data_IF_746795281974
#
_entry.id   IF_746795281974
#
_cell.length_a   1.000
_cell.length_b   1.000
_cell.length_c   1.000
_cell.angle_alpha   90.00
_cell.angle_beta   90.00
_cell.angle_gamma   90.00
#
_symmetry.space_group_name_H-M   'P 1'
#
loop_
_entity.id
_entity.type
_entity.pdbx_description
1 polymer ?
#
# COMPACT_ATOMS: atom_id res chain seq x y z
N UNK A 1 22.99 -48.12 48.11
CA UNK A 1 22.85 -46.02 47.98
C UNK A 1 22.95 -45.45 46.74
N UNK A 2 22.53 -46.06 45.91
CA UNK A 2 21.98 -45.20 44.03
C UNK A 2 21.53 -43.60 44.11
N UNK A 3 22.24 -42.58 44.01
CA UNK A 3 21.47 -40.97 44.19
C UNK A 3 20.88 -41.51 42.78
N UNK A 4 19.38 -41.10 42.25
CA UNK A 4 18.62 -40.74 42.19
C UNK A 4 19.52 -39.36 41.30
N UNK A 5 19.56 -38.93 39.84
CA UNK A 5 19.90 -37.79 39.40
C UNK A 5 18.77 -37.87 38.86
N UNK A 6 17.82 -36.83 39.49
CA UNK A 6 17.13 -35.73 38.76
C UNK A 6 17.09 -35.15 37.76
N UNK A 7 16.73 -35.88 36.72
CA UNK A 7 16.85 -35.63 35.16
C UNK A 7 15.97 -34.93 34.57
N UNK A 8 14.85 -34.06 35.17
CA UNK A 8 13.86 -33.03 35.58
C UNK A 8 14.56 -31.66 35.80
N UNK A 9 15.41 -31.71 36.22
CA UNK A 9 16.51 -30.29 36.81
C UNK A 9 17.67 -30.33 35.41
N UNK A 10 17.68 -30.75 34.76
CA UNK A 10 18.50 -30.74 33.13
C UNK A 10 17.54 -29.73 32.19
N UNK A 11 16.07 -30.51 32.36
CA UNK A 11 15.28 -29.50 31.23
C UNK A 11 14.37 -28.28 31.71
N UNK A 12 14.60 -27.73 32.67
CA UNK A 12 14.66 -26.68 33.05
C UNK A 12 15.73 -25.79 32.76
N UNK A 13 16.83 -26.15 33.03
CA UNK A 13 18.06 -25.04 32.59
C UNK A 13 18.08 -24.97 31.38
N UNK A 14 17.60 -25.73 30.31
CA UNK A 14 17.90 -25.88 29.35
C UNK A 14 16.55 -25.12 28.16
N UNK A 15 15.30 -24.96 28.66
CA UNK A 15 14.06 -24.59 28.21
C UNK A 15 14.73 -23.17 28.53
N UNK A 16 15.07 -22.55 29.47
CA UNK A 16 15.47 -20.93 29.39
C UNK A 16 16.29 -20.00 28.98
N UNK A 17 17.23 -21.16 28.15
CA UNK A 17 17.95 -20.36 27.05
C UNK A 17 17.38 -20.32 25.74
N UNK A 18 16.53 -20.47 25.31
CA UNK A 18 15.33 -20.81 24.13
C UNK A 18 14.20 -19.51 23.82
N UNK A 19 14.88 -18.29 24.86
CA UNK A 19 14.11 -17.77 24.97
C UNK A 19 14.59 -16.35 24.49
N UNK A 20 15.50 -15.74 24.38
CA UNK A 20 16.23 -14.91 24.47
C UNK A 20 16.79 -14.82 23.10
N UNK A 21 16.27 -15.20 21.47
CA UNK A 21 16.61 -15.04 20.02
C UNK A 21 16.06 -13.91 19.59
N UNK A 22 16.20 -12.96 19.94
CA UNK A 22 16.48 -11.56 19.82
C UNK A 22 14.85 -10.88 18.69
N UNK A 23 13.82 -10.83 19.05
CA UNK A 23 13.28 -10.04 17.62
C UNK A 23 13.62 -8.13 17.47
N UNK A 24 14.45 -8.43 16.73
CA UNK A 24 15.81 -7.47 16.45
C UNK A 24 14.49 -6.90 15.49
N UNK A 25 13.44 -6.17 15.67
CA UNK A 25 12.48 -5.56 14.86
C UNK A 25 13.27 -4.51 13.94
N UNK A 26 14.09 -4.80 12.83
CA UNK A 26 14.10 -3.28 12.21
C UNK A 26 12.92 -2.08 12.36
N UNK A 27 12.95 -1.32 12.91
CA UNK A 27 11.91 -0.14 12.99
C UNK A 27 11.91 0.09 11.74
N UNK A 28 10.84 0.55 11.48
CA UNK A 28 10.38 1.03 9.99
C UNK A 28 10.54 2.35 10.76
N UNK A 29 11.10 3.19 9.76
CA UNK A 29 11.12 4.45 9.64
C UNK A 29 9.84 5.28 9.68
N UNK A 30 9.51 6.13 10.25
CA UNK A 30 7.73 6.67 10.49
C UNK A 30 7.07 6.84 8.94
N UNK A 31 8.05 6.96 8.27
CA UNK A 31 7.32 7.29 6.65
C UNK A 31 6.89 5.95 6.60
N UNK A 32 7.54 4.47 6.20
CA UNK A 32 7.27 3.65 5.99
C UNK A 32 5.42 3.36 6.72
N UNK A 33 5.65 3.23 7.94
CA UNK A 33 4.15 3.09 8.58
C UNK A 33 3.15 3.78 8.39
N UNK A 34 3.73 5.21 8.13
CA UNK A 34 2.18 6.22 7.19
C UNK A 34 2.09 5.70 5.92
N UNK A 35 3.40 5.28 4.79
CA UNK A 35 3.40 4.53 4.18
C UNK A 35 2.07 3.47 3.59
N UNK A 36 2.58 2.97 4.77
CA UNK A 36 1.38 1.49 4.74
C UNK A 36 -0.14 2.04 5.32
N UNK A 37 0.19 2.88 6.19
CA UNK A 37 -1.31 3.28 6.66
C UNK A 37 -2.30 4.11 4.86
N UNK A 38 -1.30 4.36 3.82
CA UNK A 38 -2.24 4.73 3.08
C UNK A 38 -2.87 3.75 2.30
N UNK A 39 -1.40 2.77 2.13
CA UNK A 39 -1.97 1.77 0.97
C UNK A 39 -3.10 1.56 1.76
N UNK A 40 -3.31 0.77 2.97
CA UNK A 40 -4.39 0.30 3.80
C UNK A 40 -5.91 0.60 3.30
N UNK A 41 -5.79 1.90 3.61
CA UNK A 41 -6.58 2.93 2.91
C UNK A 41 -7.09 2.89 1.63
N UNK A 42 -6.33 2.99 0.81
CA UNK A 42 -6.61 3.36 -0.84
C UNK A 42 -6.99 1.72 -0.93
N UNK A 43 -6.35 0.68 -0.58
CA UNK A 43 -7.09 -0.91 -0.81
C UNK A 43 -8.64 -0.66 -0.72
N UNK A 44 -8.84 -0.32 0.74
CA UNK A 44 -10.52 0.01 1.46
C UNK A 44 -10.97 0.74 0.84
N UNK A 45 -10.95 1.58 -0.22
CA UNK A 45 -11.73 2.79 -0.96
C UNK A 45 -11.58 1.85 -2.43
N UNK A 46 -10.71 1.00 -3.12
CA UNK A 46 -11.01 -0.18 -3.81
C UNK A 46 -10.31 0.71 -5.09
N UNK A 47 -10.33 1.78 -5.56
CA UNK A 47 -10.03 2.20 -6.58
C UNK A 47 -9.07 3.88 -7.01
N UNK A 48 -8.56 4.01 -7.94
CA UNK A 48 -7.66 5.62 -7.94
C UNK A 48 -8.40 5.76 -9.70
N UNK A 49 -9.65 6.81 -9.17
CA UNK A 49 -9.49 8.15 -10.85
C UNK A 49 -8.79 8.47 -11.26
N UNK A 50 -8.46 8.18 -12.80
CA UNK A 50 -7.56 8.90 -13.40
C UNK A 50 -8.41 9.15 -14.68
N UNK A 51 -7.57 10.96 -14.76
CA UNK A 51 -7.61 11.37 -16.09
C UNK A 51 -6.72 11.19 -17.06
N UNK A 52 -6.54 10.48 -18.39
CA UNK A 52 -4.91 10.17 -19.11
C UNK A 52 -5.24 10.76 -20.36
N UNK A 53 -4.19 11.01 -21.37
CA UNK A 53 -4.61 11.01 -22.92
C UNK A 53 -5.06 9.64 -23.66
N UNK A 54 -5.75 9.92 -24.62
CA UNK A 54 -6.28 8.70 -25.48
C UNK A 54 -5.10 8.06 -25.48
N UNK A 55 -5.94 6.35 -26.19
CA UNK A 55 -4.58 5.39 -26.53
C UNK A 55 -4.69 4.20 -25.54
N UNK A 56 -4.71 3.32 -26.12
CA UNK A 56 -4.44 1.97 -25.31
C UNK A 56 -3.35 1.66 -24.44
N UNK A 57 -1.98 2.11 -25.22
CA UNK A 57 -0.76 2.44 -24.79
C UNK A 57 -0.74 3.05 -23.55
N UNK A 58 -0.58 4.41 -23.87
CA UNK A 58 -0.83 4.93 -22.67
C UNK A 58 -1.64 4.97 -21.50
N UNK A 59 -2.71 4.42 -21.49
CA UNK A 59 -3.53 3.88 -20.60
C UNK A 59 -2.74 2.65 -19.57
N UNK A 60 -2.78 1.69 -20.26
CA UNK A 60 -1.57 0.71 -20.03
C UNK A 60 -0.71 0.91 -19.79
N UNK A 61 0.16 1.92 -19.72
CA UNK A 61 1.46 2.31 -19.38
C UNK A 61 0.93 3.58 -18.25
N UNK A 62 0.05 3.75 -17.98
CA UNK A 62 -0.27 4.54 -16.42
C UNK A 62 -0.66 3.64 -15.68
N UNK A 63 -1.66 2.73 -16.02
CA UNK A 63 -2.54 1.84 -14.85
C UNK A 63 -1.92 0.75 -14.39
N UNK A 64 -1.33 -0.21 -15.74
CA UNK A 64 -0.92 -1.60 -15.52
C UNK A 64 0.15 -1.89 -14.27
N UNK A 65 1.32 -0.65 -14.19
CA UNK A 65 2.73 -0.97 -13.24
C UNK A 65 1.92 -0.64 -11.87
N UNK A 66 1.04 0.10 -11.60
CA UNK A 66 0.27 1.08 -10.64
C UNK A 66 -0.72 -0.34 -9.78
N UNK A 67 -1.84 -0.61 -10.56
CA UNK A 67 -2.43 -1.77 -10.13
C UNK A 67 -1.68 -3.24 -9.92
N UNK A 68 -0.69 -3.79 -10.49
CA UNK A 68 0.10 -4.69 -10.23
C UNK A 68 1.26 -4.40 -9.02
N UNK A 69 1.73 -3.61 -8.67
CA UNK A 69 2.57 -3.42 -7.83
C UNK A 69 1.63 -3.06 -6.38
N UNK A 70 0.40 -2.36 -6.22
CA UNK A 70 -0.33 -1.97 -5.33
C UNK A 70 -1.30 -2.47 -4.86
N UNK A 71 -2.30 -3.59 -6.13
CA UNK A 71 -3.45 -4.15 -6.01
C UNK A 71 -4.31 -3.55 -5.90
N UNK A 72 -4.48 -1.89 -6.33
CA UNK A 72 -5.44 -0.84 -6.58
C UNK A 72 -6.27 -0.80 -7.73
N UNK A 73 -7.33 -0.95 -7.99
CA UNK A 73 -7.68 -0.79 -9.29
C UNK A 73 -7.06 1.25 -9.68
N UNK A 74 -7.17 0.97 -11.43
CA UNK A 74 -7.34 2.37 -11.63
C UNK A 74 -8.75 2.51 -12.59
N UNK A 75 -9.48 3.51 -12.27
CA UNK A 75 -10.24 3.64 -12.95
C UNK A 75 -9.83 4.99 -14.23
N UNK A 76 -9.45 4.83 -15.43
CA UNK A 76 -8.69 5.45 -16.37
C UNK A 76 -9.82 6.16 -17.30
N UNK A 77 -9.90 7.14 -17.51
CA UNK A 77 -10.61 8.13 -18.14
C UNK A 77 -10.16 9.04 -19.47
N UNK A 78 -10.19 8.58 -20.55
CA UNK A 78 -9.63 9.27 -21.52
C UNK A 78 -9.73 10.45 -22.05
N UNK A 79 -9.42 11.10 -22.48
CA UNK A 79 -9.31 12.36 -22.65
C UNK A 79 -8.28 13.22 -23.43
N UNK A 80 -9.05 14.21 -24.26
CA UNK A 80 -8.13 14.76 -25.77
C UNK A 80 -7.27 15.91 -24.86
N UNK A 81 -7.62 16.64 -23.78
CA UNK A 81 -6.47 17.23 -22.97
C UNK A 81 -7.65 18.48 -23.27
N UNK A 82 -8.41 19.36 -24.23
CA UNK A 82 -8.63 21.04 -24.38
C UNK A 82 -9.97 21.14 -23.49
N UNK A 83 -10.84 20.33 -23.32
CA UNK A 83 -11.81 20.15 -22.14
C UNK A 83 -12.10 19.94 -20.78
N UNK A 84 -10.43 19.40 -20.43
CA UNK A 84 -10.37 19.12 -18.73
C UNK A 84 -10.34 19.71 -18.31
N UNK A 85 -9.97 21.38 -18.03
CA UNK A 85 -9.45 22.17 -16.99
C UNK A 85 -11.08 23.30 -17.19
N UNK A 86 -11.93 23.31 -18.19
CA UNK A 86 -13.04 23.83 -18.12
C UNK A 86 -13.86 22.83 -17.23
N UNK A 87 -14.08 21.43 -17.48
CA UNK A 87 -14.96 20.74 -16.45
C UNK A 87 -14.31 20.74 -15.23
N UNK A 88 -13.12 20.32 -14.62
CA UNK A 88 -12.78 20.51 -13.50
C UNK A 88 -12.97 21.59 -13.09
N UNK A 89 -12.72 22.54 -13.43
CA UNK A 89 -13.50 24.21 -13.03
C UNK A 89 -14.90 24.24 -12.59
N UNK A 90 -15.41 23.30 -13.71
CA UNK A 90 -16.88 23.45 -13.28
C UNK A 90 -17.25 22.69 -12.15
N UNK A 91 -16.63 21.44 -12.38
CA UNK A 91 -16.89 20.44 -10.73
C UNK A 91 -16.04 20.95 -9.22
N UNK A 92 -15.52 21.60 -9.67
CA UNK A 92 -14.70 22.22 -8.23
C UNK A 92 -15.78 23.55 -7.88
N UNK A 93 -15.99 24.49 -8.58
CA UNK A 93 -17.16 25.51 -8.23
C UNK A 93 -18.45 24.31 -7.89
N UNK A 94 -19.25 23.42 -8.12
CA UNK A 94 -19.83 22.81 -7.67
C UNK A 94 -19.79 21.81 -6.26
N UNK A 95 -18.79 21.99 -5.90
CA UNK A 95 -18.12 21.51 -4.75
C UNK A 95 -17.75 20.02 -4.97
N UNK A 96 -17.54 19.46 -6.22
CA UNK A 96 -17.19 18.45 -6.74
C UNK A 96 -16.08 17.53 -6.38
N UNK A 97 -15.51 16.41 -6.45
CA UNK A 97 -13.78 16.24 -6.18
C UNK A 97 -13.54 14.64 -6.85
N UNK A 98 -13.84 14.71 -8.20
CA UNK A 98 -14.11 13.06 -8.43
C UNK A 98 -12.92 12.61 -9.47
N UNK A 99 -11.89 13.59 -9.04
CA UNK A 99 -10.61 12.97 -9.98
C UNK A 99 -9.26 13.06 -8.90
N UNK A 100 -8.76 11.89 -8.62
CA UNK A 100 -7.71 11.89 -7.72
C UNK A 100 -6.33 12.54 -8.81
N UNK A 101 -6.23 12.03 -9.90
CA UNK A 101 -4.86 11.86 -11.02
C UNK A 101 -5.35 12.65 -11.81
N UNK A 102 -4.36 13.85 -12.54
CA UNK A 102 -4.68 14.17 -13.95
C UNK A 102 -3.40 14.28 -14.95
N UNK A 103 -3.51 13.41 -15.78
CA UNK A 103 -2.20 14.11 -16.23
C UNK A 103 -2.72 14.42 -17.56
N UNK A 104 -1.92 15.62 -18.42
CA UNK A 104 -2.00 16.36 -19.33
C UNK A 104 -0.76 17.24 -19.86
N UNK A 105 -0.53 16.89 -20.97
CA UNK A 105 0.15 17.76 -21.48
C UNK A 105 0.54 17.76 -23.27
#
# INVERSE_FOLDING_TARGET
MKRKFNLHLLCLVFGMLFLADAAIGFAASAWQEDWERILRAAKSEGKLTLIGPLGADRRDALSQGFQSKYGIAVEYHPDAGAGIFPRLNAERKAGLFLWDVLISG
#
